data_IF_059721853574
#
_entry.id   IF_059721853574
#
_cell.length_a   1.000
_cell.length_b   1.000
_cell.length_c   1.000
_cell.angle_alpha   90.00
_cell.angle_beta   90.00
_cell.angle_gamma   90.00
#
_symmetry.space_group_name_H-M   'P 1'
#
loop_
_entity.id
_entity.type
_entity.pdbx_description
1 polymer ?
#
# COMPACT_ATOMS: atom_id res chain seq x y z
N UNK A 1 -28.87 -33.43 -16.89
CA UNK A 1 -28.02 -31.94 -16.90
C UNK A 1 -27.68 -30.93 -15.85
N UNK A 2 -27.49 -32.17 -14.65
CA UNK A 2 -27.03 -31.22 -13.63
C UNK A 2 -25.02 -31.51 -13.32
N UNK A 3 -24.25 -32.34 -14.29
CA UNK A 3 -22.91 -33.03 -13.60
C UNK A 3 -21.97 -31.63 -14.82
N UNK A 4 -22.75 -30.69 -15.46
CA UNK A 4 -22.23 -29.64 -16.14
C UNK A 4 -21.69 -28.16 -15.65
N UNK A 5 -22.90 -27.84 -14.57
CA UNK A 5 -22.65 -26.67 -14.22
C UNK A 5 -21.49 -26.64 -12.47
N UNK A 6 -21.74 -28.02 -11.57
CA UNK A 6 -21.27 -28.38 -10.89
C UNK A 6 -19.43 -27.69 -11.00
N UNK A 7 -19.04 -28.52 -12.58
CA UNK A 7 -17.15 -28.13 -12.99
C UNK A 7 -17.39 -26.17 -13.07
N UNK A 8 -18.08 -26.10 -13.44
CA UNK A 8 -17.86 -24.63 -13.54
C UNK A 8 -18.01 -23.55 -12.66
N UNK A 9 -18.44 -23.90 -11.31
CA UNK A 9 -18.83 -23.37 -9.90
C UNK A 9 -17.47 -23.56 -9.30
N UNK A 10 -16.99 -25.17 -9.29
CA UNK A 10 -15.21 -25.54 -8.67
C UNK A 10 -14.23 -24.48 -9.33
N UNK A 11 -13.94 -24.12 -11.32
CA UNK A 11 -12.93 -23.72 -11.64
C UNK A 11 -12.70 -22.28 -11.03
N UNK A 12 -14.30 -21.82 -11.30
CA UNK A 12 -14.43 -20.45 -10.36
C UNK A 12 -13.86 -20.20 -9.62
N UNK A 13 -14.05 -20.78 -8.35
CA UNK A 13 -13.73 -20.95 -7.35
C UNK A 13 -12.14 -21.19 -7.10
N UNK A 14 -11.44 -21.89 -7.87
CA UNK A 14 -10.12 -22.00 -7.77
C UNK A 14 -9.54 -20.86 -8.02
N UNK A 15 -10.26 -20.09 -8.80
CA UNK A 15 -9.27 -18.98 -9.77
C UNK A 15 -9.72 -17.76 -8.78
N UNK A 16 -10.51 -17.87 -8.05
CA UNK A 16 -10.45 -16.66 -6.94
C UNK A 16 -9.37 -17.09 -5.74
N UNK A 17 -9.16 -18.38 -5.71
CA UNK A 17 -8.33 -18.61 -4.54
C UNK A 17 -6.65 -17.98 -5.10
N UNK A 18 -6.52 -18.55 -6.49
CA UNK A 18 -5.32 -18.30 -6.73
C UNK A 18 -5.03 -16.38 -7.07
N UNK A 19 -6.02 -15.95 -7.21
CA UNK A 19 -5.76 -14.55 -7.22
C UNK A 19 -6.02 -14.37 -5.76
N UNK A 20 -6.57 -14.37 -4.69
CA UNK A 20 -6.81 -13.75 -3.48
C UNK A 20 -5.54 -14.68 -2.43
N UNK A 21 -4.75 -15.87 -2.75
CA UNK A 21 -3.36 -15.70 -2.56
C UNK A 21 -2.36 -14.98 -2.13
N UNK A 22 -2.10 -14.12 -2.67
CA UNK A 22 -1.31 -12.13 -3.00
C UNK A 22 -1.96 -11.64 -1.75
N UNK A 23 -3.55 -11.45 -1.01
CA UNK A 23 -3.78 -10.96 -0.39
C UNK A 23 -2.76 -11.20 1.21
N UNK A 24 -1.82 -10.71 1.65
CA UNK A 24 -1.23 -10.48 2.74
C UNK A 24 -2.62 -9.37 3.61
N UNK A 25 -2.88 -9.85 4.68
CA UNK A 25 -3.70 -9.54 5.39
C UNK A 25 -3.21 -9.19 6.53
N UNK A 26 -2.99 -8.07 6.17
CA UNK A 26 -2.07 -7.12 7.26
C UNK A 26 -2.94 -6.30 8.23
N UNK A 27 -2.38 -7.37 9.14
CA UNK A 27 -3.47 -6.72 10.57
C UNK A 27 -2.50 -5.66 11.57
N UNK A 28 -3.61 -4.63 11.86
CA UNK A 28 -2.75 -3.75 12.34
C UNK A 28 -2.42 -4.54 14.14
N UNK A 29 -1.40 -4.88 13.55
CA UNK A 29 -0.33 -5.15 15.34
C UNK A 29 1.25 -5.13 15.24
N UNK A 30 2.23 -4.80 15.56
CA UNK A 30 3.31 -4.49 15.85
C UNK A 30 4.47 -4.74 14.43
N UNK A 31 4.27 -5.57 13.89
CA UNK A 31 5.00 -5.81 12.53
C UNK A 31 4.56 -6.01 11.18
N UNK A 32 4.10 -5.44 10.65
CA UNK A 32 3.69 -5.54 9.03
C UNK A 32 4.86 -5.99 8.13
N UNK A 33 4.91 -7.09 8.38
CA UNK A 33 5.62 -8.08 6.94
C UNK A 33 5.33 -7.11 6.19
N UNK A 34 6.38 -6.78 5.27
CA UNK A 34 5.73 -5.51 4.03
C UNK A 34 6.97 -6.58 2.65
N UNK A 35 6.50 -7.08 1.76
CA UNK A 35 6.84 -8.27 0.76
C UNK A 35 7.22 -7.03 -0.21
N UNK A 36 8.02 -7.56 -0.74
CA UNK A 36 8.27 -6.73 -2.59
C UNK A 36 7.11 -7.20 -3.24
N UNK A 37 7.05 -6.07 -3.60
CA UNK A 37 5.76 -5.08 -4.53
C UNK A 37 4.75 -4.99 -3.78
N UNK A 38 3.60 -5.31 -3.98
CA UNK A 38 2.36 -4.59 -3.75
C UNK A 38 1.93 -5.03 -2.36
N UNK A 39 1.89 -3.88 -1.59
CA UNK A 39 1.62 -4.44 0.07
C UNK A 39 -0.14 -3.64 0.35
N UNK A 40 -0.55 -3.85 1.11
CA UNK A 40 -2.24 -3.20 1.66
C UNK A 40 -1.53 -3.04 3.26
N UNK A 41 -0.67 -1.46 2.97
CA UNK A 41 -0.35 -1.54 4.66
C UNK A 41 -0.97 -0.38 5.19
N UNK A 42 -2.32 -0.85 5.06
CA UNK A 42 -3.18 0.63 6.11
C UNK A 42 -4.08 0.28 6.60
N UNK A 43 -4.43 0.65 7.90
CA UNK A 43 -5.73 0.89 8.79
C UNK A 43 -5.56 2.18 9.55
N UNK A 44 -6.70 2.88 10.03
CA UNK A 44 -6.96 4.24 10.62
C UNK A 44 -4.97 4.24 11.28
N UNK A 45 -4.65 5.44 10.30
CA UNK A 45 -3.30 5.72 11.55
C UNK A 45 -4.24 7.32 12.18
N UNK A 46 -3.08 6.85 13.42
CA UNK A 46 -3.15 8.22 14.63
C UNK A 46 -3.50 9.12 14.06
N UNK A 47 -2.62 9.64 13.07
CA UNK A 47 -3.35 11.05 12.67
C UNK A 47 -2.63 11.25 10.81
N UNK A 48 -3.40 12.20 10.43
CA UNK A 48 -3.00 12.73 8.73
C UNK A 48 -1.29 12.82 8.86
N UNK A 49 -0.59 12.05 7.79
CA UNK A 49 1.00 12.76 7.86
C UNK A 49 1.08 12.56 6.21
N UNK A 50 2.52 13.33 5.96
CA UNK A 50 2.52 13.58 4.94
C UNK A 50 3.32 11.87 3.99
N UNK A 51 3.34 11.68 2.68
CA UNK A 51 3.98 10.79 2.71
C UNK A 51 4.79 10.22 2.66
N UNK A 52 5.93 10.91 2.64
CA UNK A 52 7.37 10.57 3.23
C UNK A 52 7.38 10.84 4.60
N UNK A 53 6.56 10.94 5.62
CA UNK A 53 6.75 10.68 6.54
C UNK A 53 6.74 9.19 6.90
N UNK A 54 5.21 8.80 6.44
CA UNK A 54 4.96 7.80 6.62
C UNK A 54 5.78 6.79 6.53
N UNK A 55 6.50 6.50 5.41
CA UNK A 55 7.26 5.24 4.94
C UNK A 55 8.93 5.77 5.47
N UNK A 56 9.56 6.80 6.46
CA UNK A 56 10.18 7.37 6.80
C UNK A 56 11.09 6.55 8.05
N UNK A 57 10.64 5.32 8.35
CA UNK A 57 11.25 4.39 8.94
C UNK A 57 11.72 3.07 8.12
N UNK A 58 11.27 3.07 6.66
CA UNK A 58 12.12 2.36 5.46
C UNK A 58 13.23 2.70 5.00
N UNK A 59 13.91 2.07 4.49
CA UNK A 59 15.46 2.25 3.60
C UNK A 59 14.75 3.00 2.61
N UNK A 60 15.57 4.36 2.30
CA UNK A 60 14.89 4.96 0.91
C UNK A 60 15.18 4.23 -0.83
N UNK A 61 16.30 3.39 -0.41
CA UNK A 61 15.86 2.19 -1.79
C UNK A 61 14.62 0.86 -1.28
N UNK A 62 14.40 0.62 -0.46
CA UNK A 62 13.36 -0.37 -0.32
C UNK A 62 11.90 0.16 -1.08
N UNK A 63 11.50 1.47 -1.55
CA UNK A 63 9.82 1.43 -1.69
C UNK A 63 9.90 2.39 -2.97
N UNK A 64 9.38 2.32 -3.73
CA UNK A 64 9.00 3.03 -4.78
C UNK A 64 7.53 3.94 -5.03
N UNK A 65 6.83 3.58 -4.25
CA UNK A 65 5.53 4.52 -4.44
C UNK A 65 4.45 4.14 -3.33
N UNK A 66 3.76 5.27 -2.58
CA UNK A 66 2.71 4.97 -2.12
C UNK A 66 1.42 5.45 -2.89
N UNK A 67 0.09 4.74 -2.20
CA UNK A 67 -1.30 4.56 -3.14
C UNK A 67 -2.15 5.06 -2.17
N UNK A 68 -2.68 6.05 -2.74
CA UNK A 68 -4.19 5.96 -1.34
C UNK A 68 -5.10 6.33 -2.37
N UNK A 69 -6.61 5.57 -1.80
CA UNK A 69 -7.85 5.64 -2.76
C UNK A 69 -8.35 7.36 -2.37
N UNK A 70 -8.66 7.97 -3.09
CA UNK A 70 -9.53 9.48 -2.98
C UNK A 70 -10.66 9.42 -3.38
N UNK A 71 -11.75 8.85 -2.10
CA UNK A 71 -13.22 9.07 -2.11
C UNK A 71 -13.59 10.12 -2.57
N UNK A 72 -13.44 11.46 -3.25
CA UNK A 72 -13.82 12.78 -3.70
C UNK A 72 -13.99 12.07 -4.90
N UNK A 73 -12.87 12.26 -5.22
CA UNK A 73 -12.44 11.95 -7.10
C UNK A 73 -12.64 10.50 -7.47
N UNK A 74 -12.74 9.85 -6.69
CA UNK A 74 -12.83 7.73 -7.20
C UNK A 74 -11.78 7.87 -7.70
N UNK A 75 -11.03 8.28 -7.70
CA UNK A 75 -9.38 8.06 -7.79
C UNK A 75 -8.46 7.29 -7.19
N UNK A 76 -7.71 6.60 -7.69
CA UNK A 76 -5.84 6.57 -7.39
C UNK A 76 -4.90 7.46 -7.15
N UNK A 77 -4.60 7.91 -6.14
CA UNK A 77 -3.55 9.19 -5.62
C UNK A 77 -2.29 8.71 -5.39
N UNK A 78 -1.04 9.39 -5.76
CA UNK A 78 0.24 8.60 -5.56
C UNK A 78 1.18 9.68 -5.06
N UNK A 79 1.87 8.77 -4.61
CA UNK A 79 3.19 9.63 -3.70
C UNK A 79 4.58 8.67 -4.55
N UNK A 80 5.23 8.76 -5.72
CA UNK A 80 6.43 8.34 -6.03
C UNK A 80 7.65 8.71 -5.10
N UNK A 81 8.92 7.37 -4.80
CA UNK A 81 10.06 7.96 -4.31
C UNK A 81 11.04 8.21 -5.22
N UNK A 82 11.09 9.86 -5.12
CA UNK A 82 11.95 10.40 -5.53
C UNK A 82 13.47 9.93 -5.39
N UNK A 83 13.92 9.49 -4.39
CA UNK A 83 15.27 9.22 -3.69
C UNK A 83 15.57 7.89 -4.80
N UNK A 84 14.92 7.42 -5.39
CA UNK A 84 14.89 6.39 -6.74
C UNK A 84 15.29 6.83 -8.01
N UNK A 85 15.36 8.22 -8.33
CA UNK A 85 15.21 8.63 -9.49
C UNK A 85 14.04 9.28 -10.53
N UNK A 86 12.93 8.98 -9.16
CA UNK A 86 11.61 9.77 -10.75
C UNK A 86 11.37 10.87 -10.04
N UNK A 87 11.40 11.92 -10.90
CA UNK A 87 11.53 12.95 -11.28
C UNK A 87 10.29 13.55 -9.86
N UNK A 88 10.55 15.19 -9.34
CA UNK A 88 9.50 15.58 -8.69
C UNK A 88 8.09 15.83 -8.97
N UNK A 89 8.39 16.31 -10.40
CA UNK A 89 6.98 16.94 -10.51
C UNK A 89 5.68 15.74 -10.54
N UNK A 90 6.34 14.61 -10.90
CA UNK A 90 5.51 13.47 -10.84
C UNK A 90 4.30 13.23 -9.82
N UNK A 91 5.36 13.87 -8.65
CA UNK A 91 3.88 13.74 -7.53
C UNK A 91 3.54 15.74 -7.11
N UNK A 92 3.33 16.38 -8.59
CA UNK A 92 2.25 17.48 -8.06
C UNK A 92 0.62 17.03 -7.91
N UNK A 93 0.31 17.40 -6.97
CA UNK A 93 -0.71 17.33 -6.69
C UNK A 93 -2.40 17.65 -7.58
N UNK A 94 -1.81 18.53 -8.74
CA UNK A 94 -2.29 18.54 -10.15
C UNK A 94 -2.58 16.95 -11.38
N UNK A 95 -1.40 16.54 -11.04
CA UNK A 95 -1.64 14.90 -11.88
C UNK A 95 -1.35 13.87 -10.69
N UNK A 96 -2.16 13.97 -9.89
CA UNK A 96 -2.65 13.51 -8.99
C UNK A 96 -1.57 12.69 -7.76
N UNK A 97 -0.66 13.85 -7.73
CA UNK A 97 0.59 13.21 -6.68
C UNK A 97 -0.46 13.53 -5.39
N UNK A 98 0.27 13.21 -4.13
CA UNK A 98 -0.56 13.24 -2.37
C UNK A 98 0.41 14.51 -1.80
N UNK A 99 -0.02 15.57 -1.21
CA UNK A 99 0.78 16.12 0.04
C UNK A 99 0.20 15.47 1.22
N UNK A 100 -0.71 14.69 1.33
CA UNK A 100 -1.23 14.13 2.75
C UNK A 100 -2.07 13.03 2.40
N UNK A 101 -1.45 11.75 3.64
CA UNK A 101 -2.11 10.62 3.43
C UNK A 101 -3.32 10.92 4.68
N UNK A 102 -4.43 10.95 4.32
CA UNK A 102 -5.41 10.99 5.43
C UNK A 102 -5.49 10.01 6.61
N UNK A 103 -5.77 9.89 7.44
CA UNK A 103 -5.69 8.91 8.83
C UNK A 103 -6.69 7.65 8.69
N UNK A 104 -7.88 8.03 7.52
CA UNK A 104 -8.93 7.02 7.47
C UNK A 104 -8.34 6.76 5.85
N UNK A 105 -7.67 6.46 4.98
CA UNK A 105 -7.20 5.79 4.07
C UNK A 105 -6.59 5.08 4.26
N UNK A 106 -7.09 3.70 3.11
CA UNK A 106 -6.34 2.58 2.92
C UNK A 106 -4.55 3.05 2.33
N UNK A 107 -3.80 2.13 2.44
CA UNK A 107 -2.70 3.18 1.55
C UNK A 107 -2.09 1.61 1.23
N UNK A 108 -1.89 2.02 0.00
CA UNK A 108 -1.02 0.84 -1.02
C UNK A 108 0.45 0.78 -0.70
N UNK A 109 1.06 0.60 -0.21
CA UNK A 109 2.87 0.55 -0.91
C UNK A 109 3.20 -0.68 -1.58
N UNK A 110 4.17 0.03 -2.80
CA UNK A 110 4.98 -0.52 -3.44
C UNK A 110 6.25 -0.51 -2.99
N UNK A 111 6.64 -1.92 -2.77
CA UNK A 111 7.79 -2.55 -2.53
C UNK A 111 8.92 -2.54 -3.27
N UNK A 112 10.18 -2.15 -3.82
CA UNK A 112 11.18 -2.58 -4.43
C UNK A 112 11.79 -3.63 -4.02
N UNK A 113 12.16 -3.94 -2.55
CA UNK A 113 12.59 -5.01 -2.46
C UNK A 113 12.12 -5.75 -0.43
N UNK A 114 11.91 -6.60 -0.24
CA UNK A 114 12.29 -6.92 0.81
C UNK A 114 13.06 -5.83 2.19
N UNK A 115 12.06 -5.96 3.08
CA UNK A 115 13.03 -5.52 4.41
C UNK A 115 12.03 -6.40 5.53
N UNK A 116 13.72 -6.72 6.11
CA UNK A 116 13.55 -7.39 7.79
C UNK A 116 13.21 -6.35 8.81
N UNK A 117 11.88 -6.94 9.26
CA UNK A 117 11.08 -5.92 10.34
C UNK A 117 10.93 -4.70 9.90
N UNK A 118 9.95 -4.51 9.00
CA UNK A 118 9.56 -3.08 8.25
C UNK A 118 8.79 -2.51 9.46
N UNK A 119 8.76 -1.11 9.46
CA UNK A 119 8.11 -0.64 10.04
C UNK A 119 7.60 0.55 9.05
N UNK A 120 6.35 1.12 9.73
CA UNK A 120 5.79 2.48 8.84
C UNK A 120 5.31 3.08 9.99
N UNK A 121 5.30 4.85 10.32
CA UNK A 121 4.76 5.66 10.91
C UNK A 121 3.31 5.69 10.81
N UNK A 122 3.02 5.70 12.00
CA UNK A 122 1.55 5.64 12.16
C UNK A 122 0.95 6.99 12.88
N UNK A 123 2.44 7.71 13.07
CA UNK A 123 1.58 9.42 13.77
C UNK A 123 3.22 10.38 13.01
N UNK A 124 3.41 10.84 13.01
CA UNK A 124 4.02 12.17 12.89
C UNK A 124 5.03 12.27 13.56
N UNK A 125 4.95 12.15 14.31
CA UNK A 125 6.02 11.89 15.72
C UNK A 125 6.54 10.54 16.48
N UNK A 126 6.15 9.86 15.94
CA UNK A 126 6.86 7.99 16.31
C UNK A 126 7.99 8.07 15.54
N UNK A 127 8.94 7.44 16.65
CA UNK A 127 10.08 7.55 16.48
C UNK A 127 10.54 6.18 15.62
N UNK A 128 11.72 5.92 15.31
CA UNK A 128 11.89 4.21 14.05
C UNK A 128 12.21 3.66 14.67
N UNK A 129 12.74 3.70 16.49
CA UNK A 129 13.64 2.47 17.19
C UNK A 129 12.34 1.71 17.39
#
# INVERSE_FOLDING_TARGET
MRKKYLAVIVASLAMVAALGSSLGLVAAGTRQSVSTGFNLVGGPLQADMPPAQFVACLPASSWTAVYIWDAQSQTWKHHFNTGSGTPSYVNDTALGGISVIPRLSGVVLMMAQAVTSPRLKDSPNEACS
#
